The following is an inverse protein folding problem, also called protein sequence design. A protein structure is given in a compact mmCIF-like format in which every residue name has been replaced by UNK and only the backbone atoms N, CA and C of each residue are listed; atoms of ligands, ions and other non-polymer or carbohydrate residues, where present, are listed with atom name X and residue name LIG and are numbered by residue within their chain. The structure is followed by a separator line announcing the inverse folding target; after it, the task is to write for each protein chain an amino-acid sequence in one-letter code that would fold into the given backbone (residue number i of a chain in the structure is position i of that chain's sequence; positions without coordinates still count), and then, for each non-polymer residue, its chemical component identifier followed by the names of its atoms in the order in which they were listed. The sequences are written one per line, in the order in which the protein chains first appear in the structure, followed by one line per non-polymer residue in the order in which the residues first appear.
data_IF_893104369185
#
_entry.id   IF_893104369185
#
_cell.length_a   1.000
_cell.length_b   1.000
_cell.length_c   1.000
_cell.angle_alpha   90.00
_cell.angle_beta   90.00
_cell.angle_gamma   90.00
#
_symmetry.space_group_name_H-M   'P 1'
#
loop_
_entity.id
_entity.type
_entity.pdbx_description
1 polymer ?
#
# COMPACT_ATOMS: atom_id res chain seq x y z
N UNK A 1 -48.44 25.47 24.25
CA UNK A 1 -47.25 25.77 24.73
C UNK A 1 -45.79 24.36 24.44
N UNK A 2 -46.31 23.00 25.28
CA UNK A 2 -45.87 21.81 24.74
C UNK A 2 -45.53 21.27 23.63
N UNK A 3 -46.60 21.31 22.58
CA UNK A 3 -46.52 21.20 21.18
C UNK A 3 -45.90 21.75 20.47
N UNK A 4 -45.43 23.71 20.42
CA UNK A 4 -44.62 24.39 19.78
C UNK A 4 -43.51 24.49 20.38
N UNK A 5 -43.04 23.88 21.91
CA UNK A 5 -41.49 23.84 22.47
C UNK A 5 -40.92 22.60 21.66
N UNK A 6 -41.73 21.79 21.10
CA UNK A 6 -41.62 20.36 20.78
C UNK A 6 -41.10 20.61 19.18
N UNK A 7 -41.67 20.99 18.29
CA UNK A 7 -41.89 21.95 17.06
C UNK A 7 -40.54 22.60 16.67
N UNK A 8 -40.58 23.74 17.74
CA UNK A 8 -38.98 24.50 17.39
C UNK A 8 -37.56 23.64 17.63
N UNK A 9 -37.75 22.75 19.32
CA UNK A 9 -36.80 22.20 19.07
C UNK A 9 -36.33 21.34 17.74
N UNK A 10 -37.83 20.29 17.41
CA UNK A 10 -37.31 19.89 16.38
C UNK A 10 -36.59 20.76 14.95
N UNK A 11 -37.26 21.57 14.64
CA UNK A 11 -37.06 22.62 13.64
C UNK A 11 -35.47 23.27 14.04
N UNK A 12 -34.85 23.03 15.31
CA UNK A 12 -33.21 23.40 15.53
C UNK A 12 -32.46 21.82 14.92
N UNK A 13 -32.94 21.14 15.34
CA UNK A 13 -32.05 19.90 15.38
C UNK A 13 -31.90 19.57 13.79
N UNK A 14 -33.13 20.01 12.93
CA UNK A 14 -33.13 19.63 11.16
C UNK A 14 -32.21 20.73 10.73
N UNK A 15 -31.85 22.19 11.05
CA UNK A 15 -31.10 23.25 10.63
C UNK A 15 -29.93 23.01 10.77
N UNK A 16 -29.47 22.24 12.13
CA UNK A 16 -28.23 21.56 12.72
C UNK A 16 -27.53 20.08 12.13
N UNK A 17 -28.02 19.88 10.94
CA UNK A 17 -27.72 18.68 10.24
C UNK A 17 -26.56 19.03 9.59
N UNK A 18 -25.31 18.99 9.65
CA UNK A 18 -24.15 19.13 8.69
C UNK A 18 -24.72 18.54 7.24
N UNK A 19 -24.92 19.43 5.97
CA UNK A 19 -25.00 19.32 4.38
C UNK A 19 -23.19 18.91 4.45
N UNK A 20 -23.32 17.67 4.44
CA UNK A 20 -21.98 16.37 4.07
C UNK A 20 -22.10 16.82 2.43
N UNK A 21 -21.88 18.14 1.84
CA UNK A 21 -21.93 18.37 0.30
C UNK A 21 -20.41 16.90 -0.15
N UNK A 22 -20.65 16.34 -0.90
CA UNK A 22 -20.34 15.36 -1.42
C UNK A 22 -19.07 15.62 -2.42
N UNK A 23 -17.57 15.63 -2.35
CA UNK A 23 -16.76 16.10 -3.04
C UNK A 23 -16.96 15.72 -4.66
N UNK A 24 -17.24 17.01 -5.49
CA UNK A 24 -17.44 16.03 -7.02
C UNK A 24 -16.00 14.94 -7.65
N UNK A 25 -16.53 14.05 -7.78
CA UNK A 25 -15.72 12.83 -8.55
C UNK A 25 -14.51 13.45 -9.51
N UNK A 26 -13.20 13.70 -9.24
CA UNK A 26 -12.08 13.85 -10.40
C UNK A 26 -12.42 13.27 -11.40
N UNK A 27 -12.46 13.92 -12.67
CA UNK A 27 -12.81 13.01 -13.98
C UNK A 27 -11.21 13.51 -14.62
N UNK A 28 -11.07 12.57 -15.64
CA UNK A 28 -9.95 12.63 -16.22
C UNK A 28 -10.21 11.80 -17.98
N UNK A 29 -9.59 12.68 -18.50
CA UNK A 29 -9.71 12.50 -19.41
C UNK A 29 -8.90 11.51 -20.85
N UNK A 30 -7.44 11.05 -20.19
CA UNK A 30 -6.70 9.94 -20.57
C UNK A 30 -6.50 9.05 -20.05
N UNK A 31 -6.25 9.12 -18.70
CA UNK A 31 -6.01 8.25 -17.40
C UNK A 31 -5.95 8.72 -15.84
N UNK A 32 -6.30 7.71 -14.99
CA UNK A 32 -6.29 8.27 -13.72
C UNK A 32 -5.23 7.19 -13.03
N UNK A 33 -4.44 7.70 -12.15
CA UNK A 33 -4.00 7.03 -10.95
C UNK A 33 -5.04 7.16 -9.74
N UNK A 34 -4.84 6.09 -8.77
CA UNK A 34 -5.54 6.42 -7.22
C UNK A 34 -4.65 5.26 -6.19
N UNK A 35 -4.22 5.99 -5.33
CA UNK A 35 -3.38 5.18 -4.00
C UNK A 35 -3.66 5.81 -2.97
N UNK A 36 -3.46 5.40 -1.65
CA UNK A 36 -3.11 5.93 -0.69
C UNK A 36 -2.43 7.16 -0.18
N UNK A 37 -1.24 7.33 -1.26
CA UNK A 37 -0.28 8.16 -1.29
C UNK A 37 -0.39 9.38 -2.18
N UNK A 38 -0.25 10.22 -2.48
CA UNK A 38 -0.59 11.41 -3.05
C UNK A 38 1.39 11.16 -4.12
N UNK A 39 1.95 11.13 -3.99
CA UNK A 39 3.21 11.48 -3.87
C UNK A 39 3.09 10.15 -4.82
N UNK A 40 3.18 8.97 -4.21
CA UNK A 40 3.01 7.52 -5.21
C UNK A 40 1.78 7.80 -6.42
N UNK A 41 0.76 7.91 -6.49
CA UNK A 41 -0.02 8.24 -7.78
C UNK A 41 0.62 9.34 -8.35
N UNK A 42 1.28 9.92 -8.44
CA UNK A 42 2.24 11.39 -9.19
C UNK A 42 3.11 10.69 -9.87
N UNK A 43 3.72 9.72 -9.22
CA UNK A 43 4.62 9.08 -9.82
C UNK A 43 4.22 7.96 -11.05
N UNK A 44 2.79 7.18 -10.81
CA UNK A 44 1.73 6.84 -11.84
C UNK A 44 1.75 7.85 -12.85
N UNK A 45 1.21 8.69 -12.49
CA UNK A 45 0.72 10.03 -13.54
C UNK A 45 1.86 9.67 -14.44
N UNK A 46 3.01 10.28 -13.65
CA UNK A 46 4.55 10.64 -14.57
C UNK A 46 4.53 9.72 -15.51
N UNK A 47 4.51 8.05 -15.36
CA UNK A 47 4.82 6.86 -16.18
C UNK A 47 3.98 6.94 -17.24
N UNK A 48 2.75 7.61 -16.96
CA UNK A 48 1.16 7.57 -17.91
C UNK A 48 1.87 8.52 -19.02
N UNK A 49 2.91 9.61 -18.39
CA UNK A 49 2.94 11.09 -19.48
C UNK A 49 4.46 10.39 -20.30
N UNK A 50 5.13 9.85 -20.18
CA UNK A 50 6.70 9.14 -20.53
C UNK A 50 6.31 8.06 -21.25
N UNK A 51 4.87 7.48 -21.93
CA UNK A 51 4.08 6.98 -22.64
C UNK A 51 3.76 5.64 -22.18
N UNK A 52 4.03 5.46 -20.92
CA UNK A 52 3.69 3.49 -20.03
C UNK A 52 1.96 3.58 -20.22
N UNK A 53 1.67 2.74 -20.04
CA UNK A 53 0.66 1.89 -19.74
C UNK A 53 0.22 2.40 -18.37
N UNK A 54 -1.35 1.74 -18.27
CA UNK A 54 -1.25 1.60 -16.63
C UNK A 54 -1.01 0.48 -16.19
N UNK A 55 -0.30 -0.39 -16.56
CA UNK A 55 0.88 -1.84 -15.46
C UNK A 55 1.94 -0.75 -15.51
N UNK A 56 2.51 -0.40 -15.98
CA UNK A 56 3.50 0.27 -15.35
C UNK A 56 3.54 1.43 -14.26
N UNK A 57 2.98 2.09 -14.86
CA UNK A 57 1.60 2.99 -13.83
C UNK A 57 1.76 2.45 -12.08
N UNK A 58 1.01 1.12 -12.60
CA UNK A 58 1.05 0.42 -11.66
C UNK A 58 2.41 -0.09 -10.65
N UNK A 59 3.01 -0.93 -11.39
CA UNK A 59 4.20 -1.44 -10.62
C UNK A 59 5.21 0.30 -10.14
N UNK A 60 5.31 1.18 -11.08
CA UNK A 60 6.15 2.33 -10.36
C UNK A 60 5.06 2.60 -9.25
N UNK A 61 4.35 3.17 -9.19
CA UNK A 61 3.32 2.96 -7.57
C UNK A 61 3.37 1.99 -6.84
N UNK A 62 3.75 1.04 -6.87
CA UNK A 62 4.05 0.00 -5.91
C UNK A 62 5.43 0.27 -5.73
N UNK A 63 6.30 -0.08 -5.80
CA UNK A 63 7.71 0.85 -5.68
C UNK A 63 7.70 2.06 -5.10
N UNK A 64 7.30 2.98 -5.44
CA UNK A 64 6.67 4.07 -4.47
C UNK A 64 6.17 4.17 -3.25
N UNK A 65 5.03 3.40 -3.00
CA UNK A 65 4.57 3.19 -1.91
C UNK A 65 5.16 2.35 -0.93
N UNK A 66 5.76 1.44 -1.24
CA UNK A 66 7.11 0.82 -0.64
C UNK A 66 8.10 1.96 0.31
N UNK A 67 8.33 2.92 -0.49
CA UNK A 67 8.71 4.36 0.14
C UNK A 67 8.09 5.06 0.92
N UNK A 68 6.39 5.82 0.62
CA UNK A 68 5.45 6.31 0.97
C UNK A 68 4.69 5.88 2.04
N UNK A 69 4.38 4.27 1.83
CA UNK A 69 3.36 4.19 2.86
C UNK A 69 4.01 2.60 3.43
N UNK A 70 4.60 2.59 4.01
CA UNK A 70 5.88 1.40 4.65
C UNK A 70 4.77 0.48 5.74
N UNK A 71 3.26 0.98 6.22
CA UNK A 71 2.62 0.41 6.67
C UNK A 71 2.22 -1.00 5.96
N UNK A 72 2.06 -0.62 4.58
CA UNK A 72 1.53 -1.84 3.67
C UNK A 72 2.06 -1.76 2.08
N UNK A 73 2.53 -0.83 1.79
CA UNK A 73 3.88 -0.56 0.68
C UNK A 73 5.03 -2.11 1.12
N UNK A 74 5.50 -2.95 0.17
CA UNK A 74 6.36 -3.98 0.25
C UNK A 74 7.52 -4.02 -0.66
N UNK A 75 8.52 -4.48 -0.31
CA UNK A 75 9.11 -5.13 -1.61
C UNK A 75 9.44 -6.33 -0.88
N UNK A 76 9.52 -7.30 0.28
CA UNK A 76 9.67 -8.13 0.80
C UNK A 76 8.24 -8.90 1.27
N UNK A 77 7.32 -8.24 0.70
CA UNK A 77 5.82 -8.94 0.80
C UNK A 77 5.29 -9.92 -0.38
N UNK A 78 4.04 -9.68 -0.76
CA UNK A 78 3.68 -10.47 -1.90
C UNK A 78 2.21 -9.60 -2.26
N UNK A 79 1.24 -9.50 -2.90
CA UNK A 79 -0.15 -9.08 -3.53
C UNK A 79 -0.75 -9.50 -4.37
N UNK A 80 -1.66 -8.83 -4.96
CA UNK A 80 -2.59 -9.56 -6.48
C UNK A 80 -2.90 -8.07 -7.45
N UNK A 81 -2.90 -8.75 -8.39
CA UNK A 81 -2.61 -7.31 -9.36
C UNK A 81 -3.72 -7.69 -10.64
N UNK A 82 -5.18 -7.00 -10.50
CA UNK A 82 -6.22 -7.55 -11.35
C UNK A 82 -6.05 -6.45 -12.97
N UNK A 83 -5.75 -6.74 -13.70
CA UNK A 83 -5.63 -6.01 -14.99
C UNK A 83 -6.65 -6.40 -15.79
N UNK A 84 -7.28 -5.65 -16.64
CA UNK A 84 -8.27 -5.32 -18.14
C UNK A 84 -7.48 -4.69 -18.51
N UNK A 85 -8.01 -5.30 -19.81
CA UNK A 85 -7.01 -5.10 -21.29
C UNK A 85 -8.11 -4.27 -21.88
N UNK A 86 -7.59 -3.64 -23.19
CA UNK A 86 -8.17 -2.99 -24.08
C UNK A 86 -9.00 -3.68 -24.91
N UNK A 87 -9.09 -4.83 -25.12
CA UNK A 87 -9.85 -5.57 -25.64
C UNK A 87 -10.69 -6.19 -24.80
N UNK A 88 -10.92 -6.07 -23.51
CA UNK A 88 -11.56 -6.31 -22.79
C UNK A 88 -11.54 -7.89 -21.96
N UNK A 89 -10.61 -8.32 -22.67
CA UNK A 89 -9.82 -9.78 -21.76
C UNK A 89 -9.32 -9.10 -19.80
N UNK A 90 -9.54 -9.87 -19.41
CA UNK A 90 -9.29 -9.91 -17.71
C UNK A 90 -8.42 -11.14 -17.60
N UNK A 91 -7.09 -10.83 -16.29
CA UNK A 91 -6.76 -11.25 -15.57
C UNK A 91 -6.03 -10.94 -14.84
N UNK A 92 -5.40 -11.99 -13.51
CA UNK A 92 -4.77 -11.91 -12.32
C UNK A 92 -3.50 -12.14 -12.35
N UNK A 93 -2.79 -11.70 -11.91
CA UNK A 93 -1.53 -12.20 -11.20
C UNK A 93 -1.64 -12.33 -9.65
N UNK A 94 -1.38 -13.72 -9.38
CA UNK A 94 -0.95 -13.90 -7.98
C UNK A 94 0.26 -14.18 -7.77
N UNK A 95 0.88 -12.86 -6.54
CA UNK A 95 2.49 -13.22 -6.33
C UNK A 95 2.43 -12.86 -4.64
N UNK A 96 1.09 -13.41 -4.29
CA UNK A 96 1.27 -13.62 -2.61
C UNK A 96 2.03 -14.24 -2.12
N UNK A 97 2.33 -14.20 -0.68
CA UNK A 97 4.38 -15.03 0.03
C UNK A 97 4.08 -16.30 -0.21
N UNK A 98 4.81 -17.37 -0.14
CA UNK A 98 4.92 -18.47 -0.11
C UNK A 98 5.59 -18.99 1.50
N UNK A 99 4.99 -20.39 2.12
CA UNK A 99 5.02 -21.06 3.06
C UNK A 99 6.92 -21.28 2.28
N UNK A 100 7.94 -20.99 3.21
CA UNK A 100 9.24 -21.32 2.55
C UNK A 100 9.57 -23.08 2.49
N UNK A 101 10.38 -23.32 2.08
CA UNK A 101 10.41 -25.19 1.82
C UNK A 101 10.64 -26.12 3.18
N UNK A 102 11.70 -25.40 4.32
CA UNK A 102 11.10 -26.41 5.80
C UNK A 102 10.13 -25.96 6.25
N UNK A 103 8.85 -25.47 5.94
CA UNK A 103 7.77 -24.96 6.89
C UNK A 103 7.05 -26.27 6.91
N UNK A 104 6.38 -26.84 8.11
CA UNK A 104 5.97 -27.51 8.50
C UNK A 104 4.67 -27.22 9.46
N UNK A 105 3.43 -27.92 9.31
CA UNK A 105 2.15 -27.57 10.71
C UNK A 105 3.00 -26.72 11.91
N UNK A 106 3.29 -27.15 12.40
CA UNK A 106 3.63 -26.71 13.80
C UNK A 106 5.03 -26.17 14.16
N UNK A 107 5.82 -25.34 12.84
CA UNK A 107 6.59 -24.91 12.84
C UNK A 107 6.17 -23.20 14.02
N UNK A 108 5.19 -23.12 14.38
CA UNK A 108 4.96 -22.18 15.35
C UNK A 108 4.28 -22.18 16.97
N UNK A 109 4.88 -23.71 16.91
CA UNK A 109 4.47 -24.16 18.00
C UNK A 109 5.81 -24.19 18.82
N UNK A 110 5.78 -24.48 20.25
CA UNK A 110 6.87 -24.76 21.30
C UNK A 110 6.72 -25.93 21.28
N UNK A 111 7.78 -26.92 22.52
CA UNK A 111 8.26 -28.27 23.07
C UNK A 111 6.74 -28.79 23.67
N UNK A 112 6.00 -27.68 24.27
CA UNK A 112 4.35 -28.14 24.94
C UNK A 112 3.32 -28.25 24.13
N UNK A 113 3.30 -28.09 22.44
CA UNK A 113 2.73 -27.60 21.64
C UNK A 113 1.59 -26.79 21.57
N UNK A 114 2.52 -25.49 22.44
CA UNK A 114 1.60 -23.69 22.42
C UNK A 114 2.18 -23.16 21.67
N UNK A 115 1.44 -21.98 21.17
CA UNK A 115 1.69 -21.11 20.79
C UNK A 115 2.99 -20.14 20.81
N UNK A 116 4.05 -20.13 19.92
CA UNK A 116 5.28 -19.03 20.12
C UNK A 116 4.78 -17.72 20.61
N UNK A 117 4.75 -17.33 21.38
CA UNK A 117 4.25 -15.66 21.18
C UNK A 117 5.70 -14.66 21.33
N UNK A 118 5.58 -13.81 20.57
CA UNK A 118 7.06 -12.94 20.08
C UNK A 118 8.04 -13.61 19.03
N UNK A 119 9.32 -13.04 19.44
CA UNK A 119 10.18 -13.56 17.97
C UNK A 119 10.18 -15.36 18.34
N UNK A 120 10.29 -16.03 16.90
CA UNK A 120 9.96 -17.18 16.68
C UNK A 120 8.27 -17.67 16.23
N UNK A 121 7.65 -16.69 16.76
CA UNK A 121 6.27 -17.42 15.99
C UNK A 121 5.81 -16.43 14.63
N UNK A 122 4.74 -16.89 14.51
CA UNK A 122 4.13 -16.23 13.23
C UNK A 122 3.40 -14.76 13.04
N UNK A 123 4.16 -13.88 14.23
CA UNK A 123 3.64 -12.56 14.25
C UNK A 123 4.54 -11.24 13.82
N UNK A 124 5.47 -11.99 14.54
CA UNK A 124 6.85 -11.17 14.99
C UNK A 124 8.52 -11.85 14.88
N UNK A 125 9.11 -11.04 14.18
CA UNK A 125 10.48 -11.88 13.81
C UNK A 125 11.06 -12.50 12.29
N UNK A 126 11.45 -12.99 12.62
CA UNK A 126 13.00 -13.48 10.78
C UNK A 126 11.41 -14.63 10.32
N UNK A 127 10.96 -15.57 11.30
CA UNK A 127 9.98 -16.98 11.65
C UNK A 127 8.58 -16.41 10.83
N UNK A 128 8.14 -15.38 10.59
CA UNK A 128 6.89 -14.79 10.18
C UNK A 128 6.82 -14.09 8.76
N UNK A 129 7.80 -14.06 8.71
CA UNK A 129 7.95 -13.78 6.79
C UNK A 129 8.02 -14.79 6.00
N UNK A 130 7.20 -14.89 5.29
CA UNK A 130 7.28 -15.83 4.18
C UNK A 130 8.09 -15.36 2.82
N UNK A 131 8.34 -16.00 1.97
CA UNK A 131 8.68 -16.16 0.65
C UNK A 131 8.50 -15.19 0.00
N UNK A 132 9.22 -14.26 -0.45
CA UNK A 132 8.51 -12.63 -1.40
C UNK A 132 7.59 -12.49 -2.55
N UNK A 133 6.78 -12.23 -2.97
CA UNK A 133 6.54 -12.22 -4.29
C UNK A 133 6.33 -11.13 -4.92
N UNK A 134 6.83 -9.68 -4.39
CA UNK A 134 6.22 -8.62 -4.77
C UNK A 134 6.91 -8.45 -6.46
N UNK A 135 8.55 -8.69 -6.00
CA UNK A 135 9.32 -7.84 -7.18
C UNK A 135 9.34 -9.06 -8.18
N UNK A 136 8.71 -9.90 -8.03
CA UNK A 136 8.78 -11.06 -9.48
C UNK A 136 7.37 -11.15 -9.99
N UNK A 137 6.19 -10.60 -9.03
CA UNK A 137 4.89 -10.43 -9.50
C UNK A 137 5.17 -9.41 -10.58
N UNK A 138 5.49 -8.18 -10.11
CA UNK A 138 5.97 -7.06 -11.01
C UNK A 138 6.67 -7.47 -11.99
N UNK A 139 7.45 -7.97 -12.50
CA UNK A 139 8.64 -8.22 -13.82
C UNK A 139 7.55 -8.81 -14.23
N UNK A 140 7.08 -10.08 -13.53
CA UNK A 140 6.08 -10.68 -14.66
C UNK A 140 5.18 -9.82 -15.35
N UNK A 141 4.32 -9.08 -14.63
CA UNK A 141 3.18 -7.91 -14.61
C UNK A 141 3.89 -7.05 -15.96
N UNK A 142 5.08 -6.69 -15.89
CA UNK A 142 6.11 -5.74 -16.65
C UNK A 142 6.15 -6.36 -18.33
N UNK A 143 6.72 -7.93 -18.12
CA UNK A 143 7.17 -8.81 -19.18
C UNK A 143 5.75 -9.39 -20.25
N UNK A 144 4.89 -9.51 -19.74
CA UNK A 144 3.19 -9.53 -20.14
C UNK A 144 3.00 -8.78 -20.68
N UNK A 145 2.76 -7.55 -19.98
CA UNK A 145 1.77 -6.43 -19.89
C UNK A 145 1.58 -5.58 -20.02
N UNK A 146 3.36 -4.55 -19.55
CA UNK A 146 4.01 -2.99 -20.06
C UNK A 146 3.81 -3.10 -21.24
N UNK A 147 3.88 -1.63 -21.44
CA UNK A 147 3.88 -0.83 -22.57
C UNK A 147 4.96 -1.07 -23.92
N UNK A 148 6.24 -1.77 -23.14
CA UNK A 148 7.44 -2.21 -23.62
C UNK A 148 8.21 -0.83 -24.15
N UNK A 149 7.78 0.31 -23.88
CA UNK A 149 8.28 1.73 -23.84
C UNK A 149 9.10 2.62 -22.53
N UNK A 150 9.06 1.52 -21.56
CA UNK A 150 9.93 1.82 -20.03
C UNK A 150 10.65 0.30 -19.86
N UNK A 151 11.76 1.25 -19.63
CA UNK A 151 13.22 -0.58 -18.76
C UNK A 151 12.29 -0.81 -17.23
N UNK A 152 12.53 -1.72 -16.78
CA UNK A 152 12.17 -2.14 -15.21
C UNK A 152 12.95 -0.55 -14.42
N UNK A 153 14.35 -0.57 -15.03
CA UNK A 153 15.24 0.71 -14.27
C UNK A 153 14.79 1.85 -13.97
N UNK A 154 13.84 2.24 -14.92
CA UNK A 154 13.24 3.45 -14.97
C UNK A 154 11.98 3.73 -14.13
N UNK A 155 11.30 2.62 -14.55
CA UNK A 155 9.56 2.34 -13.10
C UNK A 155 10.45 2.32 -11.90
N UNK A 156 11.27 1.94 -11.77
CA UNK A 156 12.08 1.62 -9.87
C UNK A 156 12.40 3.16 -9.79
N UNK A 157 13.12 4.06 -10.97
CA UNK A 157 13.88 5.34 -10.26
C UNK A 157 13.38 6.39 -9.81
N UNK A 158 12.22 6.54 -9.89
CA UNK A 158 11.60 7.34 -8.78
C UNK A 158 10.82 7.11 -7.34
N UNK A 159 10.62 5.80 -7.27
CA UNK A 159 10.96 5.32 -5.82
C UNK A 159 12.47 5.30 -4.92
N UNK A 160 13.33 4.86 -6.02
CA UNK A 160 14.71 4.72 -5.49
C UNK A 160 14.97 6.48 -4.90
N UNK A 161 14.47 7.18 -5.87
CA UNK A 161 14.31 9.18 -5.36
C UNK A 161 14.01 9.39 -4.17
N UNK A 162 12.55 8.45 -4.39
CA UNK A 162 12.19 9.00 -3.00
C UNK A 162 12.57 8.61 -2.20
N UNK A 163 13.39 7.49 -1.91
CA UNK A 163 14.23 6.90 -1.01
C UNK A 163 15.71 7.54 -0.50
N UNK A 164 15.71 7.73 -1.72
CA UNK A 164 17.31 8.74 -1.47
C UNK A 164 17.48 9.93 -1.03
N UNK A 165 16.71 10.90 -1.23
CA UNK A 165 16.55 12.48 -1.23
C UNK A 165 14.80 12.65 -0.23
N UNK A 166 14.19 11.35 0.72
CA UNK A 166 13.09 12.02 1.11
C UNK A 166 12.01 12.13 0.73
N UNK A 167 10.80 12.23 1.21
CA UNK A 167 9.93 12.83 0.88
C UNK A 167 9.52 13.82 2.00
N UNK A 168 7.82 14.53 1.93
CA UNK A 168 7.02 15.31 2.91
C UNK A 168 6.36 14.37 3.45
N UNK A 169 7.02 14.11 4.41
CA UNK A 169 5.73 13.07 5.64
C UNK A 169 4.59 13.75 5.50
N UNK A 170 3.51 12.59 5.42
CA UNK A 170 1.90 12.91 5.26
C UNK A 170 1.56 12.87 6.94
N UNK A 171 0.45 13.81 7.58
CA UNK A 171 -0.03 13.42 8.56
C UNK A 171 -0.65 11.90 9.15
N UNK A 172 -0.65 11.41 8.18
CA UNK A 172 -0.91 9.71 8.80
C UNK A 172 -0.03 9.38 8.72
N UNK A 173 1.30 9.47 7.80
CA UNK A 173 2.12 8.80 8.38
C UNK A 173 3.15 8.75 9.35
N UNK A 174 3.60 10.30 9.53
CA UNK A 174 3.57 10.38 11.42
C UNK A 174 2.81 10.07 12.10
N UNK A 175 1.34 9.52 12.30
CA UNK A 175 0.75 9.24 13.12
C UNK A 175 1.25 7.81 13.54
N UNK A 176 0.61 6.85 12.44
CA UNK A 176 1.55 5.87 12.50
C UNK A 176 2.91 5.23 12.55
N UNK A 177 3.49 5.86 12.44
CA UNK A 177 4.93 5.59 12.82
C UNK A 177 5.20 5.74 14.15
N UNK A 178 4.33 7.30 14.56
CA UNK A 178 4.54 7.31 16.18
C UNK A 178 3.28 6.30 17.07
N UNK A 179 2.18 5.86 16.60
CA UNK A 179 1.68 4.66 17.28
C UNK A 179 2.53 3.27 17.36
N UNK A 180 3.36 3.24 16.03
CA UNK A 180 4.39 1.94 15.78
C UNK A 180 5.64 1.97 16.64
N UNK A 181 5.87 3.24 17.24
CA UNK A 181 7.48 3.47 17.99
C UNK A 181 8.09 2.53 18.54
N UNK A 182 7.13 2.17 19.80
CA UNK A 182 7.55 1.09 20.62
C UNK A 182 7.99 -0.45 20.29
N UNK A 183 7.03 -0.63 19.03
CA UNK A 183 7.75 -1.89 18.04
C UNK A 183 8.60 -2.13 17.22
N UNK A 184 8.26 -0.76 16.53
CA UNK A 184 9.88 -0.19 15.26
C UNK A 184 11.21 -0.30 16.14
N UNK A 185 11.17 0.64 17.15
CA UNK A 185 12.26 0.29 18.06
C UNK A 185 13.22 -1.01 18.66
N UNK A 186 12.23 -2.15 18.56
CA UNK A 186 12.96 -3.41 18.57
C UNK A 186 14.01 -4.02 18.14
N UNK A 187 13.77 -3.19 16.90
CA UNK A 187 14.70 -3.60 15.36
C UNK A 187 15.99 -2.39 15.04
N UNK A 188 16.73 -2.68 15.36
CA UNK A 188 17.56 -1.53 15.24
C UNK A 188 17.93 -0.97 13.88
N UNK A 189 17.75 -1.79 12.72
CA UNK A 189 18.12 -1.09 11.29
C UNK A 189 16.12 -0.58 11.01
N UNK A 190 15.44 -1.15 11.86
CA UNK A 190 13.94 -0.47 11.91
C UNK A 190 13.95 1.08 12.74
N UNK A 191 14.18 0.97 13.38
CA UNK A 191 14.74 2.20 14.28
C UNK A 191 15.32 3.29 13.79
N UNK A 192 16.64 2.63 13.37
CA UNK A 192 17.37 3.94 12.49
C UNK A 192 17.22 4.44 10.87
N UNK A 193 16.24 3.85 10.69
CA UNK A 193 15.13 4.20 9.05
C UNK A 193 13.99 4.84 9.53
N UNK A 194 13.16 4.73 10.63
CA UNK A 194 11.75 5.38 10.86
C UNK A 194 11.73 6.00 12.39
N UNK A 195 12.95 6.03 12.60
CA UNK A 195 12.69 7.26 14.22
C UNK A 195 13.81 7.95 14.05
N UNK A 196 14.40 8.52 13.27
CA UNK A 196 15.04 9.37 13.84
C UNK A 196 14.80 10.69 14.54
#
# INVERSE_FOLDING_TARGET
MKRIKLLVVLLIVVLNVPVTIAREPVRARHGMVASTNEVASRVGVEIMKRGGNAVDAAIAVAFALAVTHPAAGNLGGGGFMMIRLKDGRTTAIDYREMAPSLAHRDIYLDKKGELIKGEGGSLVGYSAAGVPGTVRGMELALKKYGSGKLTWAQLIEPARRLAANGFTVTYSLARSLRSSKDYLSTYPETKRIYLK
#
